data_IF_846017478320
#
_entry.id   IF_846017478320
#
_cell.length_a   1.000
_cell.length_b   1.000
_cell.length_c   1.000
_cell.angle_alpha   90.00
_cell.angle_beta   90.00
_cell.angle_gamma   90.00
#
_symmetry.space_group_name_H-M   'P 1'
#
loop_
_entity.id
_entity.type
_entity.pdbx_description
1 polymer ?
#
# COMPACT_ATOMS: atom_id res chain seq x y z
N UNK A 1 9.36 -9.88 -22.25
CA UNK A 1 8.05 -9.81 -21.43
C UNK A 1 8.36 -9.44 -20.08
N UNK A 2 7.11 -8.33 -19.71
CA UNK A 2 7.30 -8.10 -18.50
C UNK A 2 6.10 -8.59 -17.43
N UNK A 3 6.06 -8.43 -16.28
CA UNK A 3 5.22 -8.39 -15.42
C UNK A 3 5.45 -6.88 -14.51
N UNK A 4 4.08 -6.67 -13.80
CA UNK A 4 4.03 -5.99 -12.85
C UNK A 4 3.27 -6.48 -12.06
N UNK A 5 3.50 -5.91 -10.51
CA UNK A 5 3.34 -6.44 -9.27
C UNK A 5 3.01 -4.95 -8.12
N UNK A 6 1.98 -4.72 -7.01
CA UNK A 6 2.20 -4.02 -6.22
C UNK A 6 2.01 -4.21 -4.59
N UNK A 7 2.00 -3.41 -3.74
CA UNK A 7 2.23 -4.44 -2.63
C UNK A 7 1.77 -3.36 -1.73
N UNK A 8 1.43 -3.24 -0.24
CA UNK A 8 1.16 -2.32 0.76
C UNK A 8 1.94 -2.72 1.97
N UNK A 9 2.67 -1.95 2.71
CA UNK A 9 3.31 -2.31 4.07
C UNK A 9 2.90 -1.64 4.83
N UNK A 10 2.85 -1.48 5.74
CA UNK A 10 2.42 -0.57 7.76
C UNK A 10 3.31 1.25 7.08
N UNK A 11 4.13 1.32 6.12
CA UNK A 11 4.67 2.56 6.14
C UNK A 11 5.10 2.66 4.66
N UNK A 12 4.82 2.23 3.85
CA UNK A 12 4.60 2.37 2.18
C UNK A 12 4.09 1.35 1.34
N UNK A 13 3.57 2.12 -0.14
CA UNK A 13 3.09 1.32 -0.76
C UNK A 13 4.39 1.55 -2.38
N UNK A 14 4.74 -0.23 -2.95
CA UNK A 14 5.22 -0.53 -3.78
C UNK A 14 4.72 -1.13 -4.93
N UNK A 15 5.25 -0.47 -6.23
CA UNK A 15 4.63 -0.52 -7.46
C UNK A 15 6.10 -0.75 -8.49
N UNK A 16 5.51 -2.08 -8.64
CA UNK A 16 7.42 -2.60 -9.34
C UNK A 16 6.50 -3.51 -10.56
N UNK A 17 7.87 -3.51 -11.84
CA UNK A 17 7.60 -4.12 -12.52
C UNK A 17 9.17 -5.34 -12.50
N UNK A 18 8.97 -6.20 -13.76
CA UNK A 18 10.43 -7.45 -14.09
C UNK A 18 9.98 -7.08 -15.47
N UNK A 19 11.30 -7.23 -15.89
CA UNK A 19 11.30 -7.13 -17.65
C UNK A 19 12.60 -7.88 -17.93
N UNK A 20 12.47 -8.17 -19.24
CA UNK A 20 13.55 -9.33 -19.61
C UNK A 20 14.44 -8.13 -20.96
N UNK A 21 13.02 -7.47 -21.34
CA UNK A 21 13.72 -6.46 -22.61
C UNK A 21 12.64 -4.96 -22.59
N UNK A 22 13.03 -4.12 -23.71
CA UNK A 22 12.01 -3.14 -23.49
C UNK A 22 12.11 -1.88 -22.05
N UNK A 23 13.25 -2.01 -21.30
CA UNK A 23 13.70 -1.78 -19.81
C UNK A 23 12.72 0.03 -19.95
N UNK A 24 13.06 0.52 -20.65
CA UNK A 24 13.07 2.03 -20.95
C UNK A 24 11.41 2.35 -21.00
N UNK A 25 10.99 1.80 -21.56
CA UNK A 25 9.29 1.85 -22.17
C UNK A 25 8.84 1.08 -20.88
N UNK A 26 8.98 0.13 -20.45
CA UNK A 26 8.68 -0.49 -18.94
C UNK A 26 8.29 0.56 -18.00
N UNK A 27 9.73 1.58 -17.70
CA UNK A 27 10.28 2.44 -16.75
C UNK A 27 9.12 3.72 -16.90
N UNK A 28 8.92 4.12 -18.35
CA UNK A 28 8.23 4.98 -18.56
C UNK A 28 6.55 4.85 -17.89
N UNK A 29 6.21 3.69 -18.13
CA UNK A 29 4.89 3.04 -17.87
C UNK A 29 4.60 3.24 -16.19
N UNK A 30 5.74 3.04 -15.73
CA UNK A 30 5.55 2.57 -14.23
C UNK A 30 5.59 3.93 -13.84
N UNK A 31 6.51 4.89 -14.09
CA UNK A 31 6.47 6.73 -13.70
C UNK A 31 5.23 7.55 -14.21
N UNK A 32 4.85 6.86 -15.27
CA UNK A 32 3.43 7.71 -15.92
C UNK A 32 2.36 7.22 -14.82
N UNK A 33 2.24 5.91 -14.81
CA UNK A 33 1.26 5.55 -13.66
C UNK A 33 1.42 6.10 -12.37
N UNK A 34 2.12 6.25 -11.18
CA UNK A 34 2.30 6.43 -10.45
C UNK A 34 2.20 7.98 -10.42
N UNK A 35 2.24 8.62 -11.74
CA UNK A 35 1.78 10.02 -11.16
C UNK A 35 0.81 10.76 -12.49
N UNK A 36 0.22 9.74 -12.49
CA UNK A 36 -1.10 10.50 -13.02
C UNK A 36 -2.23 9.35 -13.01
N UNK A 37 -2.79 9.61 -11.64
CA UNK A 37 -4.21 8.46 -10.88
C UNK A 37 -5.23 9.03 -11.74
N UNK A 38 -6.31 8.08 -11.71
CA UNK A 38 -7.23 8.32 -12.86
C UNK A 38 -8.15 7.13 -11.82
N UNK A 39 -9.07 7.95 -10.63
CA UNK A 39 -9.73 7.49 -9.78
C UNK A 39 -11.53 8.35 -10.00
N UNK A 40 -12.60 7.20 -10.50
CA UNK A 40 -13.42 7.58 -10.94
C UNK A 40 -14.68 6.77 -9.74
N UNK A 41 -16.07 7.48 -9.63
CA UNK A 41 -16.61 6.90 -8.72
C UNK A 41 -17.35 4.91 -8.86
N UNK A 42 -17.01 4.73 -10.39
CA UNK A 42 -17.82 3.68 -10.97
C UNK A 42 -16.63 2.79 -10.55
N UNK A 43 -14.78 3.07 -10.93
CA UNK A 43 -13.85 2.40 -10.48
C UNK A 43 -13.75 2.08 -9.06
N UNK A 44 -13.82 3.05 -8.62
CA UNK A 44 -13.68 2.98 -6.78
C UNK A 44 -15.18 1.71 -6.32
N UNK A 45 -15.97 2.02 -6.70
CA UNK A 45 -16.90 1.45 -6.20
C UNK A 45 -16.97 -0.36 -6.87
N UNK A 46 -16.48 -0.21 -7.77
CA UNK A 46 -15.93 -1.71 -8.39
C UNK A 46 -15.00 -2.59 -7.36
N UNK A 47 -13.85 -1.67 -7.20
CA UNK A 47 -13.08 -2.03 -6.09
C UNK A 47 -12.97 -2.24 -5.06
N UNK A 48 -13.98 -1.70 -4.56
CA UNK A 48 -14.42 -1.63 -3.17
C UNK A 48 -15.27 -3.23 -3.01
N UNK A 49 -15.95 -3.68 -4.02
CA UNK A 49 -16.38 -5.17 -4.24
C UNK A 49 -14.83 -5.87 -4.00
N UNK A 50 -13.94 -6.11 -5.31
CA UNK A 50 -13.17 -7.14 -4.61
C UNK A 50 -12.11 -7.02 -3.62
N UNK A 51 -12.35 -5.85 -3.17
CA UNK A 51 -11.15 -5.44 -1.34
C UNK A 51 -12.08 -6.14 -0.32
N UNK A 52 -13.30 -5.74 -0.28
CA UNK A 52 -14.48 -6.88 -0.21
C UNK A 52 -13.82 -8.33 0.50
N UNK A 53 -14.32 -8.81 -0.98
CA UNK A 53 -13.89 -9.75 -1.05
C UNK A 53 -12.46 -10.84 -0.65
N UNK A 54 -11.40 -9.77 -0.71
CA UNK A 54 -9.72 -10.14 -0.46
C UNK A 54 -10.22 -9.68 1.27
N UNK A 55 -10.52 -8.83 1.60
CA UNK A 55 -10.74 -9.04 3.78
C UNK A 55 -10.97 -9.86 4.16
N UNK A 56 -12.58 -10.45 3.45
CA UNK A 56 -13.17 -11.66 4.06
C UNK A 56 -11.96 -13.32 3.85
N UNK A 57 -11.22 -13.03 2.88
CA UNK A 57 -10.32 -14.13 2.71
C UNK A 57 -9.02 -14.20 3.71
N UNK A 58 -8.97 -12.82 4.18
CA UNK A 58 -7.85 -12.95 4.80
C UNK A 58 -8.39 -13.57 6.52
N UNK A 59 -9.65 -13.22 6.89
CA UNK A 59 -10.16 -13.67 8.55
C UNK A 59 -10.21 -15.30 8.10
N UNK A 60 -10.23 -15.60 7.17
CA UNK A 60 -10.03 -17.39 7.10
C UNK A 60 -8.62 -17.66 7.43
N UNK A 61 -7.20 -16.64 7.43
CA UNK A 61 -6.02 -16.77 7.55
C UNK A 61 -6.03 -16.84 8.66
N UNK A 62 -5.42 -17.84 9.38
CA UNK A 62 -4.87 -17.37 11.11
C UNK A 62 -3.59 -16.88 11.26
N UNK A 63 -2.69 -16.97 10.64
CA UNK A 63 -1.56 -16.43 10.74
C UNK A 63 -1.70 -15.03 10.92
N UNK A 64 -2.66 -14.51 9.76
CA UNK A 64 -2.86 -13.23 9.26
C UNK A 64 -3.58 -12.62 10.97
N UNK A 65 -4.71 -13.46 11.11
CA UNK A 65 -5.44 -13.02 12.17
C UNK A 65 -4.77 -13.20 13.67
N UNK A 66 -3.95 -14.24 14.15
CA UNK A 66 -2.98 -14.43 15.02
C UNK A 66 -2.44 -12.96 15.34
N UNK A 67 -1.34 -12.61 14.19
CA UNK A 67 -0.27 -11.40 14.03
C UNK A 67 -1.51 -10.15 14.40
N UNK A 68 -2.48 -9.44 13.57
CA UNK A 68 -3.21 -8.44 14.13
C UNK A 68 -3.63 -8.20 15.73
N UNK A 69 -4.30 -9.61 16.07
CA UNK A 69 -4.07 -9.75 17.14
C UNK A 69 -3.65 -9.58 18.27
N UNK A 70 -1.94 -9.95 17.84
CA UNK A 70 -1.07 -9.64 18.82
C UNK A 70 -0.72 -8.22 18.82
N UNK A 71 -0.94 -7.20 17.36
CA UNK A 71 -0.44 -5.96 17.35
C UNK A 71 -1.79 -5.30 18.35
N UNK A 72 -2.65 -5.31 18.04
CA UNK A 72 -4.06 -4.76 18.90
C UNK A 72 -3.92 -5.17 20.22
N UNK A 73 -3.46 -6.27 21.21
CA UNK A 73 -2.73 -6.33 22.11
C UNK A 73 -1.37 -5.30 23.00
N UNK A 74 -0.06 -5.57 22.00
CA UNK A 74 0.69 -4.60 22.12
C UNK A 74 0.67 -3.12 22.05
N UNK A 75 -0.08 -2.66 21.13
CA UNK A 75 -0.48 -1.07 20.79
C UNK A 75 -1.64 -0.82 20.84
N UNK A 76 -2.18 0.82 21.67
CA UNK A 76 -3.32 1.36 21.95
C UNK A 76 -3.63 2.55 20.86
N UNK A 77 -2.91 2.97 20.36
CA UNK A 77 -2.66 4.81 19.99
C UNK A 77 -1.51 4.43 18.02
N UNK A 78 -0.56 3.62 18.36
CA UNK A 78 -0.16 3.48 17.04
C UNK A 78 -0.81 2.56 16.04
N UNK A 79 -0.53 3.32 15.19
CA UNK A 79 -1.40 2.83 13.57
C UNK A 79 -0.97 0.95 13.52
N UNK A 80 -0.02 0.83 13.36
CA UNK A 80 0.76 -0.73 13.13
C UNK A 80 -0.66 -2.05 13.30
N UNK A 81 -1.27 -1.30 14.86
CA UNK A 81 -2.61 -2.13 14.77
C UNK A 81 -3.84 -2.42 14.39
N UNK A 82 -3.80 -1.18 13.12
CA UNK A 82 -4.69 -1.60 12.60
C UNK A 82 -4.22 -2.54 11.18
N UNK A 83 -5.56 -3.47 10.70
CA UNK A 83 -4.83 -3.86 9.51
C UNK A 83 -4.95 -3.62 8.10
N UNK A 84 -3.81 -4.05 7.52
CA UNK A 84 -3.34 -3.07 6.35
C UNK A 84 -4.66 -2.76 4.96
N UNK A 85 -5.34 -3.87 5.13
CA UNK A 85 -6.27 -4.44 4.39
C UNK A 85 -8.04 -3.73 5.38
N UNK A 86 -7.82 -2.91 6.30
CA UNK A 86 -8.93 -2.66 6.22
C UNK A 86 -10.08 -3.23 6.76
N UNK A 87 -11.36 -2.51 6.62
CA UNK A 87 -12.27 -3.79 7.08
C UNK A 87 -13.19 -3.04 5.51
N UNK A 88 -14.20 -4.39 6.14
CA UNK A 88 -15.31 -4.32 4.85
C UNK A 88 -16.06 -2.55 5.16
N UNK A 89 -15.93 -2.31 6.16
CA UNK A 89 -17.12 -0.86 6.25
C UNK A 89 -15.92 0.07 6.25
N UNK A 90 -14.99 -0.11 6.54
CA UNK A 90 -14.07 1.04 6.13
C UNK A 90 -13.65 1.59 4.58
N UNK A 91 -13.99 -0.01 4.34
CA UNK A 91 -13.56 0.76 2.67
C UNK A 91 -14.63 0.84 1.76
N UNK A 92 -16.29 1.24 2.32
CA UNK A 92 -16.98 1.08 1.88
C UNK A 92 -17.04 2.54 2.21
N UNK A 93 -16.64 3.17 2.47
CA UNK A 93 -16.59 4.49 3.09
C UNK A 93 -15.50 5.20 1.92
N UNK A 94 -14.85 4.47 1.35
CA UNK A 94 -13.81 5.53 0.10
C UNK A 94 -14.25 5.92 -0.85
N UNK A 95 -14.34 7.26 -1.39
CA UNK A 95 -14.48 7.82 -2.32
C UNK A 95 -13.66 8.23 -3.41
N UNK A 96 -13.81 8.18 -4.60
CA UNK A 96 -12.61 8.92 -5.57
C UNK A 96 -11.65 10.48 -5.19
N UNK A 97 -12.91 10.86 -4.31
CA UNK A 97 -12.26 12.21 -3.93
C UNK A 97 -11.24 12.03 -2.87
N UNK A 98 -11.66 11.17 -1.91
CA UNK A 98 -10.85 10.68 -0.82
C UNK A 98 -9.40 10.30 -1.09
N UNK A 99 -9.60 9.37 -2.16
CA UNK A 99 -8.30 8.88 -2.92
C UNK A 99 -7.40 9.90 -3.64
N UNK A 100 -8.08 10.57 -4.13
CA UNK A 100 -7.40 12.34 -4.68
C UNK A 100 -6.58 12.79 -3.32
N UNK A 101 -7.66 13.11 -2.32
CA UNK A 101 -7.11 14.02 -1.60
C UNK A 101 -5.63 12.94 -0.62
N UNK A 102 -5.71 11.39 -0.97
CA UNK A 102 -4.62 11.34 0.02
C UNK A 102 -3.30 10.69 -1.06
N UNK A 103 -3.93 10.76 -2.62
CA UNK A 103 -2.60 10.83 -3.44
C UNK A 103 -2.15 12.20 -3.65
N UNK A 104 -2.68 13.09 -3.45
CA UNK A 104 -1.99 14.50 -3.14
C UNK A 104 -1.38 14.99 -2.05
N UNK A 105 -1.58 14.01 -0.76
CA UNK A 105 -0.93 14.62 -0.06
C UNK A 105 0.05 13.85 0.13
N UNK A 106 0.39 12.40 -0.15
CA UNK A 106 1.44 11.24 0.00
C UNK A 106 2.02 11.18 -1.39
N UNK A 107 2.07 11.16 -2.25
CA UNK A 107 2.35 10.80 -3.77
C UNK A 107 2.98 12.19 -4.14
N UNK A 108 3.96 12.41 -3.46
CA UNK A 108 4.98 13.56 -4.23
C UNK A 108 5.99 12.57 -4.35
N UNK A 109 7.35 13.72 -5.05
CA UNK A 109 8.23 12.82 -5.40
C UNK A 109 9.35 13.12 -4.56
N UNK A 110 9.38 13.51 -3.83
CA UNK A 110 10.42 14.43 -1.95
C UNK A 110 9.72 12.75 -1.26
N UNK A 111 8.44 11.98 -1.29
CA UNK A 111 7.59 10.99 -0.69
C UNK A 111 8.40 9.89 -1.35
N UNK A 112 9.17 9.76 -2.26
CA UNK A 112 9.35 8.52 -2.98
C UNK A 112 10.60 8.18 -3.87
N UNK A 113 10.89 6.98 -3.61
CA UNK A 113 12.22 6.41 -3.79
C UNK A 113 12.10 5.16 -4.98
N UNK A 114 12.53 5.99 -6.41
CA UNK A 114 13.17 4.47 -7.04
C UNK A 114 14.63 3.32 -7.24
N UNK A 115 14.27 2.56 -6.92
CA UNK A 115 15.24 1.48 -6.67
C UNK A 115 15.23 0.64 -7.98
N UNK A 116 16.35 0.41 -8.78
CA UNK A 116 16.07 -0.12 -10.06
C UNK A 116 17.91 -1.15 -9.83
N UNK A 117 17.60 -2.65 -10.23
CA UNK A 117 18.76 -3.38 -9.81
C UNK A 117 18.53 -4.47 -11.38
N UNK A 118 19.07 -4.70 -11.77
CA UNK A 118 19.72 -5.48 -13.12
C UNK A 118 20.48 -5.26 -14.01
N UNK A 119 20.73 -5.22 -15.34
CA UNK A 119 21.83 -5.05 -16.66
C UNK A 119 21.52 -3.69 -17.26
N UNK A 120 21.43 -2.59 -16.11
CA UNK A 120 20.99 -1.26 -17.22
C UNK A 120 21.87 -0.38 -16.29
N UNK A 121 22.43 0.87 -16.95
CA UNK A 121 23.25 2.18 -16.96
C UNK A 121 22.71 2.65 -16.31
N UNK A 122 23.13 3.48 -15.02
CA UNK A 122 23.06 4.90 -14.20
C UNK A 122 21.96 5.86 -15.43
N UNK A 123 23.28 6.08 -16.53
CA UNK A 123 22.32 6.99 -17.45
C UNK A 123 21.22 6.38 -18.06
N UNK A 124 21.11 5.49 -18.61
CA UNK A 124 19.83 4.53 -19.10
C UNK A 124 18.47 5.27 -18.08
N UNK A 125 19.10 5.17 -16.84
CA UNK A 125 17.68 5.24 -15.79
C UNK A 125 17.75 6.93 -15.71
N UNK A 126 18.70 7.39 -15.63
CA UNK A 126 18.17 9.03 -15.35
C UNK A 126 17.83 9.49 -16.73
N UNK A 127 18.34 9.14 -17.68
CA UNK A 127 17.64 9.60 -19.43
C UNK A 127 16.12 9.68 -18.65
N UNK A 128 15.39 8.67 -18.59
CA UNK A 128 13.67 8.40 -18.54
C UNK A 128 13.74 9.08 -17.62
N UNK A 129 14.09 9.36 -16.06
CA UNK A 129 13.51 9.58 -15.09
C UNK A 129 13.68 11.44 -15.53
N UNK A 130 14.48 12.20 -16.18
CA UNK A 130 14.52 13.67 -16.59
C UNK A 130 13.51 13.69 -17.66
N UNK A 131 13.21 12.94 -18.57
CA UNK A 131 11.99 13.15 -19.46
C UNK A 131 10.78 13.23 -18.79
N UNK A 132 10.76 12.01 -17.93
CA UNK A 132 9.20 11.46 -17.39
C UNK A 132 8.52 12.01 -15.85
N UNK A 133 9.59 12.39 -15.04
CA UNK A 133 9.33 13.20 -13.66
C UNK A 133 8.95 14.31 -13.75
N UNK A 134 7.91 14.83 -13.85
CA UNK A 134 7.20 15.76 -13.35
C UNK A 134 8.05 16.67 -12.31
N UNK A 135 8.20 17.70 -12.10
CA UNK A 135 8.42 18.93 -11.00
C UNK A 135 7.89 18.40 -9.05
N UNK A 136 8.79 18.07 -8.64
CA UNK A 136 8.56 17.68 -7.03
C UNK A 136 7.69 19.16 -6.29
N UNK A 137 7.24 18.64 -5.63
CA UNK A 137 6.33 19.97 -4.82
C UNK A 137 7.18 19.93 -2.97
N UNK A 138 7.17 20.58 -2.09
CA UNK A 138 7.54 20.81 -0.91
C UNK A 138 6.37 19.72 -0.48
N UNK A 139 6.96 19.38 0.59
CA UNK A 139 6.20 18.02 0.94
C UNK A 139 4.92 18.85 2.59
N UNK A 140 4.16 18.71 2.50
CA UNK A 140 2.93 19.40 3.07
C UNK A 140 2.25 18.60 4.59
N UNK A 141 3.46 17.75 4.82
CA UNK A 141 2.63 16.67 5.93
C UNK A 141 4.28 16.08 6.90
N UNK A 142 3.84 16.15 7.98
CA UNK A 142 4.75 15.55 8.69
C UNK A 142 4.24 14.44 9.28
N UNK A 143 5.18 13.48 9.72
CA UNK A 143 5.10 12.17 10.43
C UNK A 143 5.02 12.56 11.96
N UNK A 144 3.70 12.24 12.54
CA UNK A 144 3.40 12.37 14.27
C UNK A 144 3.19 11.04 14.77
N UNK A 145 3.42 10.31 15.62
CA UNK A 145 2.67 9.18 16.15
C UNK A 145 2.42 9.78 17.64
N UNK A 146 1.19 9.35 18.70
CA UNK A 146 1.02 9.12 19.38
C UNK A 146 1.70 8.20 19.99
N UNK A 147 2.37 8.72 22.16
CA UNK A 147 2.85 8.26 22.91
C UNK A 147 2.40 6.92 22.76
N UNK A 148 2.64 5.14 23.01
CA UNK A 148 2.03 4.23 23.70
C UNK A 148 2.00 4.01 25.06
N UNK A 149 0.89 3.90 25.52
CA UNK A 149 1.20 3.57 27.61
C UNK A 149 2.29 2.40 27.68
N UNK A 150 3.00 2.71 29.02
CA UNK A 150 4.18 1.62 29.06
C UNK A 150 4.12 0.21 29.68
N UNK A 151 2.46 0.14 29.83
CA UNK A 151 1.84 -1.22 30.06
C UNK A 151 1.37 -1.84 28.85
N UNK A 152 1.15 -3.02 29.17
CA UNK A 152 0.74 -3.93 28.33
C UNK A 152 -0.92 -3.35 28.09
N UNK A 153 -1.62 -3.30 26.84
CA UNK A 153 -3.07 -2.96 26.37
C UNK A 153 -3.77 -3.49 26.59
N UNK A 154 -3.34 -4.80 26.53
CA UNK A 154 -4.35 -5.87 26.45
C UNK A 154 -3.82 -6.95 26.54
N UNK A 155 -4.10 -8.18 27.57
CA UNK A 155 -3.49 -9.10 28.05
C UNK A 155 -3.96 -10.54 27.17
N UNK A 156 -4.70 -10.63 26.37
CA UNK A 156 -5.31 -11.66 25.49
C UNK A 156 -6.35 -11.28 24.58
N UNK A 157 -6.03 -11.74 23.22
CA UNK A 157 -7.19 -11.71 22.37
C UNK A 157 -7.25 -13.01 21.67
N UNK A 158 -8.82 -13.45 21.24
CA UNK A 158 -9.37 -14.70 20.89
C UNK A 158 -10.03 -14.32 19.77
N UNK A 159 -9.73 -15.55 18.27
CA UNK A 159 -10.31 -15.46 17.32
C UNK A 159 -10.78 -16.92 17.13
N UNK A 160 -11.93 -17.34 16.93
CA UNK A 160 -12.33 -18.66 16.71
C UNK A 160 -12.48 -18.45 15.51
N UNK A 161 -12.22 -19.68 14.54
CA UNK A 161 -12.00 -19.93 13.06
C UNK A 161 -12.41 -20.86 12.92
N UNK A 162 -13.57 -21.52 12.34
CA UNK A 162 -14.12 -22.82 11.78
C UNK A 162 -13.56 -23.48 11.02
N UNK A 163 -12.38 -23.97 10.69
CA UNK A 163 -11.28 -24.65 9.75
C UNK A 163 -11.98 -25.80 9.49
N UNK A 164 -12.36 -26.51 7.83
CA UNK A 164 -12.24 -28.09 7.49
C UNK A 164 -11.12 -28.59 7.62
N UNK A 165 -10.58 -28.19 7.76
CA UNK A 165 -8.72 -28.98 7.63
C UNK A 165 -7.91 -28.67 8.63
N UNK A 166 -7.60 -29.56 9.46
CA UNK A 166 -6.63 -29.04 11.13
C UNK A 166 -5.21 -28.66 10.38
N UNK A 167 -4.70 -27.85 11.30
CA UNK A 167 -3.28 -27.23 10.54
C UNK A 167 -2.70 -27.72 11.75
#
# INVERSE_FOLDING_TARGET
CASSNAYTSFDKTCYLFQCSSNFKENLKILLDFVQNPYFTPQTVQKEQGIIGQEITMYYDVPGWMSTFNLLRCLYKNHPVRIDIAGTVDSIAQITDKLLYDCYNTFYNLHNMALVVVGNVTKDDVLSVCEEYLKPASPLSFEKSFEDEPLDIVKNYDEYHLAMSVPQ
#
